data_IF_853339155856
#
_entry.id   IF_853339155856
#
_cell.length_a   1.000
_cell.length_b   1.000
_cell.length_c   1.000
_cell.angle_alpha   90.00
_cell.angle_beta   90.00
_cell.angle_gamma   90.00
#
_symmetry.space_group_name_H-M   'P 1'
#
loop_
_entity.id
_entity.type
_entity.pdbx_description
1 polymer ?
#
# COMPACT_ATOMS: atom_id res chain seq x y z
N UNK A 1 8.14 19.39 -35.12
CA UNK A 1 8.83 19.56 -33.56
C UNK A 1 7.57 18.96 -32.72
N UNK A 2 7.87 18.37 -32.28
CA UNK A 2 6.83 17.25 -31.80
C UNK A 2 7.23 18.11 -30.39
N UNK A 3 6.00 19.04 -29.38
CA UNK A 3 6.15 19.74 -28.05
C UNK A 3 5.73 18.64 -26.78
N UNK A 4 6.93 17.77 -26.38
CA UNK A 4 5.93 17.07 -25.03
C UNK A 4 6.11 18.12 -24.01
N UNK A 5 5.20 17.65 -23.48
CA UNK A 5 4.54 18.41 -21.71
C UNK A 5 5.27 17.41 -21.11
N UNK A 6 5.43 17.89 -20.14
CA UNK A 6 5.92 16.89 -18.57
C UNK A 6 4.75 17.23 -17.78
N UNK A 7 4.30 16.48 -16.92
CA UNK A 7 3.62 16.36 -15.91
C UNK A 7 3.84 15.60 -14.74
N UNK A 8 4.01 16.09 -13.80
CA UNK A 8 4.32 15.50 -12.55
C UNK A 8 3.36 15.49 -11.66
N UNK A 9 2.86 13.95 -11.32
CA UNK A 9 2.22 13.60 -10.06
C UNK A 9 2.40 12.99 -8.46
N UNK A 10 2.10 13.40 -7.26
CA UNK A 10 2.86 13.06 -6.45
C UNK A 10 1.98 11.83 -5.37
N UNK A 11 2.11 10.96 -5.60
CA UNK A 11 1.15 9.75 -4.55
C UNK A 11 1.75 10.00 -3.26
N UNK A 12 1.34 11.07 -2.35
CA UNK A 12 1.81 11.31 -0.76
C UNK A 12 1.05 10.01 -0.15
N UNK A 13 2.26 9.14 0.55
CA UNK A 13 1.61 8.08 1.75
C UNK A 13 1.57 8.50 3.27
N UNK A 14 1.32 8.35 3.83
CA UNK A 14 1.60 8.51 5.40
C UNK A 14 0.57 7.36 5.92
N UNK A 15 1.70 5.79 6.17
CA UNK A 15 0.72 4.73 7.21
C UNK A 15 -0.08 4.17 6.08
N UNK A 16 -1.29 3.86 6.03
CA UNK A 16 -2.28 3.53 5.10
C UNK A 16 -2.83 4.31 4.41
N UNK A 17 -2.35 5.58 4.53
CA UNK A 17 -3.62 6.73 4.20
C UNK A 17 -2.58 7.39 2.88
N UNK A 18 -3.38 7.99 1.65
CA UNK A 18 -3.35 8.24 0.69
C UNK A 18 -3.81 9.94 0.71
N UNK A 19 -2.88 11.10 0.19
CA UNK A 19 -3.15 12.13 0.11
C UNK A 19 -4.23 12.39 -0.79
N UNK A 20 -5.34 13.12 -1.04
CA UNK A 20 -5.94 13.41 -2.09
C UNK A 20 -6.47 14.90 -1.71
N UNK A 21 -6.32 15.63 -3.39
CA UNK A 21 -6.64 16.74 -3.51
C UNK A 21 -7.63 17.00 -4.43
N UNK A 22 -8.80 18.08 -4.26
CA UNK A 22 -9.61 18.10 -5.37
C UNK A 22 -9.46 19.87 -5.94
N UNK A 23 -9.62 20.34 -6.71
CA UNK A 23 -9.93 21.33 -7.53
C UNK A 23 -11.17 22.40 -7.30
N UNK A 24 -10.98 23.59 -7.44
CA UNK A 24 -12.47 24.49 -7.58
C UNK A 24 -12.91 24.52 -8.63
N UNK A 25 -14.22 24.07 -8.59
CA UNK A 25 -15.08 23.50 -9.80
C UNK A 25 -14.84 22.17 -10.26
N UNK A 26 -14.14 21.08 -9.74
CA UNK A 26 -13.85 19.66 -10.32
C UNK A 26 -14.65 18.91 -8.94
N UNK A 27 -15.48 18.02 -9.13
CA UNK A 27 -15.62 16.84 -8.50
C UNK A 27 -15.26 16.01 -8.20
N UNK A 28 -14.45 16.17 -8.67
CA UNK A 28 -13.20 14.62 -8.86
C UNK A 28 -11.80 15.05 -7.99
N UNK A 29 -11.65 13.93 -7.15
CA UNK A 29 -10.37 13.84 -6.02
C UNK A 29 -9.17 13.52 -6.99
N UNK A 30 -8.00 14.29 -6.98
CA UNK A 30 -6.83 14.06 -7.53
C UNK A 30 -6.05 13.53 -6.62
N UNK A 31 -4.60 12.89 -7.38
CA UNK A 31 -3.26 13.20 -6.37
C UNK A 31 -2.44 14.67 -6.84
N UNK A 32 -1.95 15.18 -6.04
CA UNK A 32 -1.37 16.07 -6.05
C UNK A 32 -0.31 16.81 -7.51
N UNK A 33 -0.05 17.67 -8.13
CA UNK A 33 0.71 17.94 -9.01
C UNK A 33 0.18 18.54 -10.13
N UNK A 34 1.30 19.27 -10.98
CA UNK A 34 1.22 19.82 -11.98
C UNK A 34 2.11 19.56 -13.63
N UNK A 35 1.73 20.09 -14.20
CA UNK A 35 2.75 20.35 -15.39
C UNK A 35 4.23 21.11 -15.12
N UNK A 36 5.45 20.56 -15.72
CA UNK A 36 6.20 21.82 -15.16
C UNK A 36 7.07 21.81 -16.73
N UNK A 37 8.15 22.84 -16.59
CA UNK A 37 8.62 23.04 -17.55
C UNK A 37 10.20 22.14 -17.83
N UNK A 38 10.19 22.28 -19.04
CA UNK A 38 11.81 21.27 -19.22
C UNK A 38 13.06 22.31 -18.00
N UNK A 39 13.97 21.30 -17.84
CA UNK A 39 15.61 22.03 -17.22
C UNK A 39 15.49 22.36 -15.84
N UNK A 40 14.47 22.19 -15.22
CA UNK A 40 14.19 22.01 -13.84
C UNK A 40 14.59 20.81 -13.18
N UNK A 41 14.55 20.23 -11.86
CA UNK A 41 14.66 19.13 -11.60
C UNK A 41 13.35 18.38 -11.44
N UNK A 42 12.90 17.11 -11.79
CA UNK A 42 11.27 16.81 -11.69
C UNK A 42 11.26 16.74 -9.90
N UNK A 43 12.18 16.00 -9.03
CA UNK A 43 11.91 16.04 -7.66
C UNK A 43 11.27 17.67 -7.04
N UNK A 44 12.75 18.07 -7.17
CA UNK A 44 12.39 19.94 -6.91
C UNK A 44 10.49 20.20 -6.93
N UNK A 45 10.53 20.26 -8.19
CA UNK A 45 9.38 20.98 -9.17
C UNK A 45 8.37 19.83 -8.34
N UNK A 46 8.37 19.14 -8.18
CA UNK A 46 7.18 18.20 -7.29
C UNK A 46 6.85 18.52 -5.85
N UNK A 47 8.34 18.92 -5.52
CA UNK A 47 8.26 19.04 -4.05
C UNK A 47 7.58 20.46 -3.71
N UNK A 48 7.83 21.31 -4.68
CA UNK A 48 7.32 22.70 -5.06
C UNK A 48 5.69 22.91 -4.54
N UNK A 49 5.48 22.15 -6.10
CA UNK A 49 4.31 21.74 -6.25
C UNK A 49 3.09 21.18 -5.10
N UNK A 50 3.97 20.37 -4.59
CA UNK A 50 2.85 19.68 -3.41
C UNK A 50 2.67 20.69 -2.31
N UNK A 51 4.07 21.48 -1.91
CA UNK A 51 4.08 22.34 -0.81
C UNK A 51 2.97 23.53 -1.20
N UNK A 52 2.63 23.83 -2.15
CA UNK A 52 2.11 25.25 -2.32
C UNK A 52 0.24 24.35 -2.86
N UNK A 53 0.07 23.47 -3.11
CA UNK A 53 -0.85 22.93 -3.20
C UNK A 53 -1.79 22.22 -1.51
N UNK A 54 -0.79 21.83 -0.92
CA UNK A 54 -1.25 20.98 0.39
C UNK A 54 -0.81 21.38 1.86
N UNK A 55 0.64 22.51 1.26
CA UNK A 55 0.93 22.93 2.90
C UNK A 55 2.08 22.25 3.45
N UNK A 56 2.40 20.96 2.41
CA UNK A 56 3.60 19.65 3.57
C UNK A 56 4.18 19.50 2.32
N UNK A 57 5.36 19.57 3.47
CA UNK A 57 6.81 19.71 2.77
C UNK A 57 7.13 17.46 2.44
N UNK A 58 7.34 17.04 1.80
CA UNK A 58 7.52 15.69 1.31
C UNK A 58 9.01 15.26 0.67
N UNK A 59 9.26 14.14 0.57
CA UNK A 59 10.35 13.72 0.16
C UNK A 59 9.90 12.57 -0.73
N UNK A 60 10.33 13.52 -2.21
CA UNK A 60 9.86 12.30 -3.21
C UNK A 60 10.63 10.91 -3.39
N UNK A 61 10.39 10.18 -3.14
CA UNK A 61 11.24 8.64 -3.36
C UNK A 61 11.65 8.35 -4.37
N UNK A 62 10.53 7.73 -5.52
CA UNK A 62 10.57 7.22 -6.53
C UNK A 62 9.72 7.12 -7.17
N UNK A 63 9.56 7.12 -8.71
CA UNK A 63 8.71 7.04 -9.54
C UNK A 63 8.29 5.84 -9.38
N UNK A 64 6.75 5.97 -9.68
CA UNK A 64 5.88 4.70 -10.02
C UNK A 64 5.48 4.26 -10.88
N UNK A 65 4.93 5.53 -11.51
CA UNK A 65 4.43 4.94 -13.09
C UNK A 65 5.10 6.28 -13.88
N UNK A 66 4.75 5.81 -15.21
CA UNK A 66 5.18 6.51 -16.48
C UNK A 66 4.30 6.53 -17.71
N UNK A 67 3.30 7.27 -17.94
CA UNK A 67 2.22 6.97 -18.74
C UNK A 67 1.61 8.07 -19.39
N UNK A 68 1.49 8.07 -20.59
CA UNK A 68 0.96 9.19 -21.84
C UNK A 68 -0.66 9.49 -21.01
N UNK A 69 -0.40 10.86 -21.16
CA UNK A 69 -1.51 11.67 -20.85
C UNK A 69 -2.14 12.47 -22.05
N UNK A 70 -2.84 12.21 -22.63
CA UNK A 70 -3.14 12.98 -24.40
C UNK A 70 -2.05 12.91 -25.16
N UNK A 71 -2.74 12.87 -26.38
CA UNK A 71 -1.62 13.28 -27.55
C UNK A 71 -0.65 14.65 -27.21
N UNK A 72 0.63 14.28 -27.10
CA UNK A 72 1.41 14.92 -26.45
C UNK A 72 2.23 15.25 -25.38
N UNK A 73 1.31 14.73 -24.00
CA UNK A 73 2.09 14.99 -22.69
C UNK A 73 2.23 13.21 -22.27
N UNK A 74 3.64 13.63 -21.54
CA UNK A 74 4.15 12.15 -20.49
C UNK A 74 3.99 13.10 -18.96
N UNK A 75 3.37 12.14 -18.30
CA UNK A 75 2.92 11.98 -17.00
C UNK A 75 3.65 10.72 -15.98
N UNK A 76 5.12 11.47 -15.06
CA UNK A 76 5.35 10.87 -14.29
C UNK A 76 4.71 10.83 -12.75
N UNK A 77 4.56 9.80 -11.94
CA UNK A 77 3.80 10.05 -11.07
C UNK A 77 4.83 9.15 -10.13
N UNK A 78 5.09 10.06 -8.86
CA UNK A 78 5.76 9.89 -7.59
C UNK A 78 5.63 9.43 -6.26
N UNK A 79 6.29 7.92 -5.65
CA UNK A 79 5.98 7.51 -4.53
C UNK A 79 6.54 9.28 -3.53
N UNK A 80 5.72 9.51 -2.72
CA UNK A 80 5.89 10.70 -1.74
C UNK A 80 5.43 10.32 -0.41
N UNK A 81 6.97 11.08 0.44
CA UNK A 81 6.65 10.86 2.05
C UNK A 81 6.54 12.17 2.58
N UNK A 82 5.24 12.01 4.00
CA UNK A 82 5.50 13.70 4.12
C UNK A 82 6.46 14.11 5.31
N UNK A 83 6.76 14.74 5.30
CA UNK A 83 7.95 15.36 6.07
C UNK A 83 7.79 15.89 7.48
N UNK A 84 7.60 17.14 7.01
CA UNK A 84 6.44 18.20 8.00
C UNK A 84 5.38 19.13 7.11
N UNK A 85 5.43 20.07 8.21
CA UNK A 85 3.50 21.06 7.48
C UNK A 85 2.31 20.66 7.97
N UNK A 86 1.93 21.59 7.74
CA UNK A 86 0.29 21.12 8.17
C UNK A 86 -0.58 21.47 6.84
N UNK A 87 -1.54 20.21 6.67
CA UNK A 87 -2.24 20.07 6.07
C UNK A 87 -3.12 21.38 6.27
N UNK A 88 -3.26 22.16 4.62
CA UNK A 88 -4.01 22.96 4.06
C UNK A 88 -4.13 22.99 2.76
N UNK A 89 -5.44 23.33 2.15
CA UNK A 89 -5.52 23.68 0.59
C UNK A 89 -4.54 25.12 0.54
N UNK A 90 -4.30 24.92 -1.18
CA UNK A 90 -3.31 25.92 -1.12
C UNK A 90 -3.72 25.93 -2.99
N UNK A 91 -2.77 26.75 -4.06
CA UNK A 91 -2.68 26.72 -5.19
C UNK A 91 -3.54 26.33 -6.14
N UNK A 92 -4.79 26.68 -5.99
CA UNK A 92 -5.94 26.73 -6.04
C UNK A 92 -6.56 25.34 -5.90
N UNK A 93 -6.23 24.87 -5.40
CA UNK A 93 -7.36 23.77 -4.13
C UNK A 93 -8.19 23.77 -3.48
N UNK A 94 -9.45 23.22 -3.76
CA UNK A 94 -10.23 23.51 -2.65
C UNK A 94 -9.92 22.76 -1.76
N UNK A 95 -9.69 21.66 -1.73
CA UNK A 95 -10.17 20.92 -0.35
C UNK A 95 -8.66 19.63 -0.03
N UNK A 96 -7.86 19.46 0.39
CA UNK A 96 -7.31 18.08 0.60
C UNK A 96 -7.63 17.44 1.96
N UNK A 97 -7.38 15.99 1.96
CA UNK A 97 -7.65 15.29 2.45
C UNK A 97 -6.87 14.07 2.59
N UNK A 98 -6.78 13.24 3.87
CA UNK A 98 -6.16 11.91 3.65
C UNK A 98 -7.37 10.93 3.95
N UNK A 99 -7.17 10.17 3.31
CA UNK A 99 -7.96 9.00 3.03
C UNK A 99 -7.33 7.27 3.12
N UNK A 100 -7.74 6.49 3.33
CA UNK A 100 -7.13 5.27 4.27
C UNK A 100 -7.11 4.65 2.32
N UNK A 101 -6.33 3.97 2.02
CA UNK A 101 -6.01 3.66 -0.03
C UNK A 101 -7.08 2.75 -0.37
N UNK A 102 -7.83 1.77 0.89
CA UNK A 102 -8.95 0.81 0.50
C UNK A 102 -10.40 1.47 0.07
N UNK A 103 -10.27 2.90 1.02
CA UNK A 103 -11.75 3.70 0.35
C UNK A 103 -11.56 4.36 -0.14
N UNK A 104 -9.94 5.00 -0.86
CA UNK A 104 -9.87 5.66 -1.98
C UNK A 104 -10.37 5.62 -3.14
N UNK A 105 -10.40 4.27 -3.70
CA UNK A 105 -11.11 3.46 -4.63
C UNK A 105 -12.99 3.78 -4.74
N UNK A 106 -12.99 4.12 -3.82
CA UNK A 106 -14.94 4.60 -3.61
C UNK A 106 -15.29 5.83 -4.05
N UNK A 107 -14.15 7.46 -4.41
CA UNK A 107 -14.22 8.36 -4.81
C UNK A 107 -14.47 7.95 -5.68
N UNK A 108 -15.32 9.95 -6.46
CA UNK A 108 -14.82 9.93 -7.53
C UNK A 108 -13.41 10.56 -7.87
N UNK A 109 -12.98 9.75 -8.20
CA UNK A 109 -11.35 9.78 -8.53
C UNK A 109 -11.15 10.51 -10.19
N UNK A 110 -10.21 11.22 -10.26
CA UNK A 110 -10.09 11.75 -11.77
C UNK A 110 -8.86 10.16 -12.37
N UNK A 111 -8.62 10.20 -13.85
CA UNK A 111 -7.35 9.16 -14.09
C UNK A 111 -5.94 9.31 -13.32
N UNK A 112 -5.14 10.29 -13.27
CA UNK A 112 -4.23 9.93 -12.27
C UNK A 112 -4.38 9.49 -10.67
N UNK A 113 -5.31 9.76 -10.41
CA UNK A 113 -5.71 9.36 -9.15
C UNK A 113 -5.87 8.05 -9.03
N UNK A 114 -6.90 6.93 -9.91
CA UNK A 114 -7.49 6.02 -9.97
C UNK A 114 -6.43 5.08 -10.43
N UNK A 115 -5.17 5.89 -11.84
CA UNK A 115 -4.23 4.75 -11.82
C UNK A 115 -3.01 4.57 -10.82
N UNK A 116 -3.16 5.65 -10.00
CA UNK A 116 -2.16 5.58 -8.69
C UNK A 116 -2.63 4.53 -7.77
N UNK A 117 -4.38 4.79 -7.20
CA UNK A 117 -4.84 3.71 -7.11
C UNK A 117 -4.83 2.33 -7.10
N UNK A 118 -4.82 1.73 -8.30
CA UNK A 118 -4.35 0.41 -9.25
C UNK A 118 -3.60 0.16 -8.84
N UNK A 119 -2.15 0.78 -8.97
CA UNK A 119 -0.90 0.77 -9.12
C UNK A 119 -0.48 0.23 -7.43
N UNK A 120 -1.02 0.94 -6.63
CA UNK A 120 -0.42 0.86 -5.09
C UNK A 120 -1.63 -0.56 -4.64
N UNK A 121 -2.50 -0.66 -4.98
CA UNK A 121 -3.64 -1.96 -4.82
C UNK A 121 -2.96 -3.16 -5.60
N UNK A 122 -2.44 -3.10 -6.33
CA UNK A 122 -1.84 -4.03 -7.40
C UNK A 122 -1.21 -5.19 -6.65
N UNK A 123 -1.44 -6.63 -6.52
CA UNK A 123 -1.62 -7.83 -6.30
C UNK A 123 -0.29 -7.86 -6.50
N UNK A 124 1.02 -8.19 -5.50
CA UNK A 124 2.48 -8.37 -5.60
C UNK A 124 2.45 -9.90 -5.13
N UNK A 125 3.85 -10.79 -5.30
CA UNK A 125 3.72 -11.81 -4.30
C UNK A 125 5.53 -11.47 -4.29
N UNK A 126 5.88 -11.23 -2.65
CA UNK A 126 7.05 -10.93 -2.56
C UNK A 126 7.41 -12.21 -2.18
N UNK A 127 9.05 -12.78 -2.25
CA UNK A 127 9.70 -13.48 -1.78
C UNK A 127 10.48 -13.32 -0.15
N UNK A 128 10.32 -13.90 0.87
CA UNK A 128 11.51 -12.96 1.32
C UNK A 128 12.53 -14.44 2.49
N UNK A 129 13.21 -14.46 1.61
CA UNK A 129 14.54 -15.44 2.69
C UNK A 129 14.91 -14.75 3.77
N UNK A 130 15.61 -15.64 4.37
CA UNK A 130 16.51 -15.00 5.91
C UNK A 130 17.27 -14.21 5.58
N UNK A 131 18.18 -14.45 4.41
CA UNK A 131 19.18 -13.47 4.47
C UNK A 131 19.01 -12.31 3.79
N UNK A 132 17.32 -12.11 2.95
CA UNK A 132 17.25 -10.78 2.58
C UNK A 132 16.70 -10.06 3.93
N UNK A 133 16.35 -10.40 4.65
CA UNK A 133 16.31 -10.04 6.32
C UNK A 133 17.58 -9.58 6.94
N UNK A 134 17.47 -8.41 7.03
CA UNK A 134 18.87 -7.64 8.05
C UNK A 134 18.33 -7.71 9.58
N UNK A 135 16.81 -7.47 10.19
CA UNK A 135 16.70 -7.62 11.46
C UNK A 135 15.11 -7.88 11.43
N UNK A 136 14.42 -8.55 12.64
CA UNK A 136 12.74 -8.57 12.78
C UNK A 136 13.11 -7.72 14.57
N UNK A 137 12.03 -6.53 14.40
CA UNK A 137 12.15 -5.47 15.45
C UNK A 137 10.47 -6.12 16.48
N UNK A 138 10.51 -6.18 17.53
CA UNK A 138 9.21 -6.93 18.35
C UNK A 138 9.61 -5.82 19.24
N UNK A 139 7.98 -4.81 19.46
CA UNK A 139 8.13 -4.38 20.78
C UNK A 139 6.71 -3.28 20.45
N UNK A 140 6.06 -2.38 21.62
CA UNK A 140 5.07 -1.48 21.65
C UNK A 140 5.58 -0.43 21.23
N UNK A 141 5.46 0.52 20.26
CA UNK A 141 6.00 1.82 19.71
C UNK A 141 5.45 2.71 20.73
N UNK A 142 6.24 3.86 20.63
CA UNK A 142 5.69 4.94 21.73
C UNK A 142 4.25 5.44 21.58
N UNK A 143 3.80 5.56 22.52
CA UNK A 143 2.06 6.12 22.71
C UNK A 143 1.34 4.94 21.95
N UNK A 144 1.58 3.74 21.71
CA UNK A 144 0.71 2.83 21.83
C UNK A 144 0.77 1.57 22.50
N UNK A 145 -0.44 0.84 22.34
CA UNK A 145 -0.54 -0.25 23.53
C UNK A 145 -0.61 -1.69 22.70
N UNK A 146 -0.80 -1.70 22.03
CA UNK A 146 0.11 -2.96 20.70
C UNK A 146 0.86 -3.34 20.34
N UNK A 147 1.38 -4.56 20.40
CA UNK A 147 3.40 -4.91 20.05
C UNK A 147 2.93 -4.82 18.22
N UNK A 148 4.47 -4.34 17.67
CA UNK A 148 4.44 -4.16 16.45
C UNK A 148 5.31 -5.51 15.95
N UNK A 149 5.33 -6.00 15.14
CA UNK A 149 6.36 -7.03 14.82
C UNK A 149 7.58 -6.15 12.91
N UNK A 150 8.67 -5.96 13.28
CA UNK A 150 8.87 -4.85 12.07
C UNK A 150 10.01 -5.62 11.51
N UNK A 151 10.17 -6.56 10.19
CA UNK A 151 10.91 -7.04 9.28
C UNK A 151 11.73 -5.99 8.55
N UNK A 152 12.95 -5.59 8.54
CA UNK A 152 13.92 -4.51 7.77
C UNK A 152 14.36 -5.50 6.62
N UNK A 153 14.03 -5.31 5.40
CA UNK A 153 14.96 -5.80 4.41
C UNK A 153 15.75 -5.15 4.33
N UNK A 154 17.00 -5.28 2.98
CA UNK A 154 17.66 -4.30 1.88
C UNK A 154 16.71 -3.23 1.72
N UNK A 155 15.34 -3.27 0.90
CA UNK A 155 15.19 -2.21 0.36
C UNK A 155 13.88 -1.65 0.59
N UNK A 156 13.36 -2.07 2.27
CA UNK A 156 11.99 -2.27 2.54
C UNK A 156 11.73 -2.60 4.25
N UNK A 157 10.43 -2.08 4.13
CA UNK A 157 10.08 -2.75 5.84
C UNK A 157 8.41 -3.27 5.54
N UNK A 158 8.57 -4.32 6.38
CA UNK A 158 7.09 -5.01 6.53
C UNK A 158 6.61 -5.05 8.08
N UNK A 159 5.85 -3.86 8.47
CA UNK A 159 5.16 -4.25 9.66
C UNK A 159 3.74 -4.84 9.78
N UNK A 160 4.11 -5.90 10.65
CA UNK A 160 3.04 -6.40 11.14
C UNK A 160 2.31 -6.29 12.44
N UNK A 161 1.32 -5.63 12.53
CA UNK A 161 0.24 -5.63 13.69
C UNK A 161 0.48 -7.51 14.57
N UNK A 162 -0.14 -7.22 16.02
CA UNK A 162 0.87 -7.68 17.25
C UNK A 162 -0.36 -9.42 16.67
N UNK A 163 -2.03 -8.86 16.56
CA UNK A 163 -3.22 -9.81 16.40
C UNK A 163 -3.21 -10.51 14.93
N UNK A 164 -1.70 -10.16 14.13
CA UNK A 164 -1.50 -10.42 12.55
C UNK A 164 -0.53 -12.12 12.33
N UNK A 165 0.29 -11.06 14.01
CA UNK A 165 1.67 -12.36 14.41
C UNK A 165 0.85 -13.22 14.97
N UNK A 166 0.06 -13.40 16.06
CA UNK A 166 -0.73 -13.94 16.98
C UNK A 166 -1.43 -15.26 15.76
N UNK A 167 -2.06 -14.68 15.13
CA UNK A 167 -3.00 -15.43 13.84
C UNK A 167 -1.96 -16.46 13.02
N UNK A 168 -1.04 -15.97 12.65
CA UNK A 168 0.01 -16.31 12.14
C UNK A 168 0.31 -17.93 12.48
N UNK A 169 1.17 -17.24 13.60
CA UNK A 169 1.88 -18.02 14.91
C UNK A 169 0.37 -19.78 15.45
N UNK A 170 -0.42 -18.71 16.16
CA UNK A 170 -1.44 -20.14 15.58
C UNK A 170 -1.59 -21.00 14.86
N UNK A 171 -1.91 -20.61 13.43
CA UNK A 171 -1.59 -21.15 12.57
C UNK A 171 -0.30 -22.34 11.97
N UNK A 172 0.43 -21.44 12.17
CA UNK A 172 1.64 -22.30 12.06
C UNK A 172 2.14 -23.85 13.14
N UNK A 173 1.27 -22.99 14.51
CA UNK A 173 1.73 -24.22 15.44
C UNK A 173 0.70 -25.50 15.39
N UNK A 174 -0.67 -24.98 14.87
CA UNK A 174 -1.34 -26.16 14.82
C UNK A 174 -1.42 -27.22 13.54
N UNK A 175 -0.39 -26.75 12.78
CA UNK A 175 0.13 -27.68 11.47
C UNK A 175 1.29 -28.52 11.88
N UNK A 176 1.96 -27.72 12.17
CA UNK A 176 3.52 -28.18 12.79
C UNK A 176 3.08 -29.22 14.11
N UNK A 177 2.40 -28.81 14.86
CA UNK A 177 2.12 -29.70 16.33
C UNK A 177 1.05 -30.68 16.30
N UNK A 178 0.24 -30.65 15.32
CA UNK A 178 -1.38 -31.68 15.38
C UNK A 178 -0.54 -32.88 14.87
N UNK A 179 -0.86 -34.03 15.29
CA UNK A 179 -0.37 -35.48 14.48
C UNK A 179 -0.76 -35.90 12.95
N UNK A 180 -1.74 -35.27 12.33
CA UNK A 180 -2.45 -35.69 11.52
C UNK A 180 -2.79 -34.65 10.41
N UNK A 181 -2.50 -33.05 10.76
CA UNK A 181 -3.08 -32.34 9.87
C UNK A 181 -1.74 -31.74 9.11
N UNK A 182 -2.04 -31.39 8.17
CA UNK A 182 -0.95 -31.19 7.17
C UNK A 182 -0.72 -29.36 6.58
N UNK A 183 -2.16 -29.17 6.24
CA UNK A 183 -2.44 -27.52 5.92
C UNK A 183 -3.76 -26.75 6.74
N UNK A 184 -3.92 -25.82 7.03
CA UNK A 184 -4.77 -24.88 7.23
C UNK A 184 -4.73 -23.63 6.11
N UNK A 185 -5.94 -22.99 6.14
CA UNK A 185 -6.32 -21.68 5.61
C UNK A 185 -7.34 -21.03 7.13
N UNK A 186 -6.87 -19.76 7.25
CA UNK A 186 -7.32 -18.85 8.09
C UNK A 186 -8.13 -17.12 7.32
N UNK A 187 -9.33 -17.21 7.29
CA UNK A 187 -9.86 -16.09 6.41
C UNK A 187 -10.43 -14.87 7.39
N UNK A 188 -10.49 -13.89 6.80
CA UNK A 188 -10.80 -12.87 7.99
C UNK A 188 -12.26 -12.34 8.01
N UNK A 189 -12.78 -11.86 9.02
CA UNK A 189 -14.15 -11.79 9.25
C UNK A 189 -14.28 -11.39 10.05
N UNK A 190 -15.80 -10.12 9.96
CA UNK A 190 -15.78 -9.66 11.33
C UNK A 190 -16.98 -10.27 12.29
N UNK A 191 -16.55 -10.10 13.41
CA UNK A 191 -17.17 -11.09 14.55
C UNK A 191 -18.48 -9.90 15.07
N UNK A 192 -19.58 -10.37 15.71
CA UNK A 192 -20.44 -9.71 16.55
C UNK A 192 -20.03 -10.24 17.85
N UNK A 193 -20.27 -11.54 18.47
CA UNK A 193 -19.49 -11.93 19.37
C UNK A 193 -18.30 -12.27 19.79
N UNK A 194 -17.51 -11.71 20.72
CA UNK A 194 -16.03 -11.91 20.82
C UNK A 194 -15.79 -11.90 22.27
N UNK A 195 -14.55 -12.33 22.85
CA UNK A 195 -13.85 -12.21 24.23
C UNK A 195 -13.75 -10.63 24.46
N UNK A 196 -13.88 -9.94 25.54
CA UNK A 196 -13.48 -8.60 25.85
C UNK A 196 -12.20 -9.07 25.33
N UNK A 197 -11.75 -6.80 24.79
CA UNK A 197 -10.52 -6.93 24.31
C UNK A 197 -10.02 -7.69 23.10
N UNK A 198 -10.77 -8.26 22.62
CA UNK A 198 -10.25 -8.70 21.16
C UNK A 198 -10.81 -7.98 20.06
N UNK A 199 -10.12 -8.13 19.02
CA UNK A 199 -10.61 -7.40 17.37
C UNK A 199 -11.80 -7.83 17.25
N UNK A 200 -12.48 -6.61 16.51
CA UNK A 200 -13.78 -7.35 15.61
C UNK A 200 -13.60 -7.96 14.95
N UNK A 201 -12.29 -7.71 13.72
CA UNK A 201 -12.09 -8.32 12.94
C UNK A 201 -11.10 -9.60 12.84
N UNK A 202 -11.38 -10.82 12.70
CA UNK A 202 -10.35 -12.14 13.32
C UNK A 202 -9.86 -12.97 11.86
N UNK A 203 -9.08 -13.64 12.18
CA UNK A 203 -8.82 -14.78 11.31
C UNK A 203 -9.11 -16.16 12.10
N UNK A 204 -10.51 -16.43 11.13
CA UNK A 204 -10.91 -17.70 11.69
C UNK A 204 -11.04 -18.50 10.37
N UNK A 205 -10.73 -20.09 10.92
CA UNK A 205 -10.26 -21.31 10.12
C UNK A 205 -11.32 -21.63 9.76
N UNK A 206 -10.96 -21.68 7.57
CA UNK A 206 -12.40 -22.24 7.22
C UNK A 206 -12.27 -23.94 6.87
N UNK A 207 -13.72 -24.16 6.88
CA UNK A 207 -13.89 -25.55 6.45
C UNK A 207 -13.01 -26.22 5.40
N UNK A 208 -12.07 -26.53 5.38
CA UNK A 208 -11.23 -26.80 3.86
C UNK A 208 -10.37 -27.96 4.08
N UNK A 209 -10.87 -28.77 3.00
CA UNK A 209 -9.94 -30.54 3.57
C UNK A 209 -7.96 -29.83 3.23
N UNK A 210 -7.13 -30.74 4.04
CA UNK A 210 -5.43 -30.54 3.45
C UNK A 210 -4.88 -30.44 2.41
N UNK A 211 -5.70 -31.10 1.68
CA UNK A 211 -5.49 -31.18 0.04
C UNK A 211 -6.32 -29.96 -0.56
N UNK A 212 -7.03 -29.34 -0.41
CA UNK A 212 -7.69 -28.45 -0.87
C UNK A 212 -6.87 -27.04 -0.53
N UNK A 213 -6.47 -26.91 0.30
CA UNK A 213 -5.39 -25.81 1.02
C UNK A 213 -3.72 -25.97 0.50
N UNK A 214 -3.73 -27.57 0.11
CA UNK A 214 -2.55 -27.79 -0.22
C UNK A 214 -2.66 -26.91 -2.00
N UNK A 215 -3.58 -27.80 -2.66
CA UNK A 215 -3.91 -26.82 -3.65
C UNK A 215 -4.00 -25.17 -4.19
N UNK A 216 -4.65 -24.50 -3.11
CA UNK A 216 -4.61 -23.28 -3.07
C UNK A 216 -3.44 -22.65 -3.12
N UNK A 217 -2.47 -22.82 -2.09
CA UNK A 217 -1.10 -22.54 -2.09
C UNK A 217 -0.48 -22.64 -3.46
N UNK A 218 -0.34 -24.04 -3.91
CA UNK A 218 0.28 -24.51 -5.17
C UNK A 218 -0.26 -23.43 -6.61
N UNK A 219 -1.57 -23.18 -6.40
CA UNK A 219 -1.99 -21.85 -7.40
C UNK A 219 -1.89 -20.95 -6.84
N UNK A 220 -1.49 -20.02 -5.84
CA UNK A 220 -1.26 -18.81 -5.25
C UNK A 220 0.43 -18.95 -5.68
N UNK A 221 1.30 -19.41 -5.66
CA UNK A 221 2.51 -19.56 -5.83
C UNK A 221 2.73 -19.63 -6.95
N UNK A 222 1.45 -19.75 -8.23
CA UNK A 222 2.19 -20.28 -9.74
C UNK A 222 2.65 -21.69 -9.95
N UNK A 223 2.93 -22.15 -9.16
CA UNK A 223 3.46 -23.67 -9.35
C UNK A 223 2.56 -24.44 -10.07
N UNK A 224 3.08 -25.14 -11.64
CA UNK A 224 2.17 -25.87 -12.06
C UNK A 224 2.16 -27.05 -11.63
N UNK A 225 0.93 -27.40 -11.18
CA UNK A 225 0.25 -28.93 -10.47
C UNK A 225 0.49 -30.32 -12.13
N UNK A 226 1.52 -30.56 -12.32
CA UNK A 226 2.32 -30.83 -13.25
C UNK A 226 3.89 -30.97 -13.58
N UNK A 227 4.29 -31.65 -13.07
CA UNK A 227 5.35 -32.74 -13.29
C UNK A 227 5.66 -33.87 -12.06
N UNK A 228 5.33 -34.61 -11.62
CA UNK A 228 5.73 -35.24 -10.79
C UNK A 228 7.08 -36.54 -11.76
N UNK A 229 8.20 -36.09 -11.30
CA UNK A 229 8.78 -36.99 -11.70
C UNK A 229 8.81 -38.37 -10.93
N UNK A 230 8.33 -39.47 -11.94
CA UNK A 230 8.18 -40.48 -11.47
C UNK A 230 8.88 -40.70 -13.02
#
# INVERSE_FOLDING_TARGET
MVSLALELRGVVIKGDRLLLVREKGSKDWSIPGDSVEPGRSLRDSLSEIILDSTGLHVDVVRAIDVSEANDDKIRITYLCKPISGKLRPGGGVKEVRWVELNRAAELPLSGPAREAVKILASKFILFIRNRDLKRIIIGVPKGHVHKRVIMELSDGLIVLHEATVENLVRAFVEVEMHPFRRAIVLEGRELERRKEGYSKYQLLEVEMSDEEVEDLITRMLGLDVGESED
#
